data_IF_472257103575
#
_entry.id   IF_472257103575
#
_cell.length_a   1.000
_cell.length_b   1.000
_cell.length_c   1.000
_cell.angle_alpha   90.00
_cell.angle_beta   90.00
_cell.angle_gamma   90.00
#
_symmetry.space_group_name_H-M   'P 1'
#
loop_
_entity.id
_entity.type
_entity.pdbx_description
1 polymer ?
#
# COMPACT_ATOMS: atom_id res chain seq x y z
N UNK A 1 1.22 2.16 3.84
CA UNK A 1 1.78 2.49 2.59
C UNK A 1 2.14 1.38 2.12
N UNK A 2 1.76 1.31 1.09
CA UNK A 2 1.75 -0.58 0.49
C UNK A 2 2.40 -0.31 -0.99
N UNK A 3 3.53 -0.63 -1.05
CA UNK A 3 4.47 -0.73 -2.09
C UNK A 3 5.12 0.16 -1.63
N UNK A 4 6.16 0.05 0.09
CA UNK A 4 6.98 1.31 0.41
C UNK A 4 8.27 1.42 -0.24
N UNK A 5 8.68 0.04 -1.15
CA UNK A 5 10.23 0.59 -1.53
C UNK A 5 11.00 0.39 -0.40
N UNK A 6 11.64 1.65 -0.43
CA UNK A 6 12.82 1.90 0.84
C UNK A 6 12.63 2.85 1.93
N UNK A 7 11.19 3.28 2.15
CA UNK A 7 10.05 3.81 3.15
C UNK A 7 10.31 5.35 2.64
N UNK A 8 10.80 6.19 1.90
CA UNK A 8 11.16 7.75 1.02
C UNK A 8 9.29 7.86 1.64
N UNK A 9 8.46 7.74 1.42
CA UNK A 9 6.86 8.17 1.29
C UNK A 9 6.91 7.79 3.12
N UNK A 10 6.68 6.73 3.64
CA UNK A 10 6.26 6.14 4.64
C UNK A 10 7.43 7.29 5.87
N UNK A 11 8.79 7.56 5.61
CA UNK A 11 9.22 8.10 6.40
C UNK A 11 8.97 9.48 6.01
N UNK A 12 8.61 10.36 4.91
CA UNK A 12 8.54 11.69 5.08
C UNK A 12 7.11 12.46 5.99
N UNK A 13 5.81 11.23 5.85
CA UNK A 13 4.66 11.62 6.65
C UNK A 13 5.35 11.23 8.22
N UNK A 14 5.65 10.00 8.35
CA UNK A 14 6.13 9.92 9.40
C UNK A 14 7.23 10.94 10.40
N UNK A 15 7.97 11.43 9.48
CA UNK A 15 8.42 12.59 10.22
C UNK A 15 7.55 13.58 10.51
N UNK A 16 6.28 13.83 9.98
CA UNK A 16 5.25 14.99 10.36
C UNK A 16 4.91 14.42 11.58
N UNK A 17 4.52 13.70 11.27
CA UNK A 17 3.34 12.54 12.52
C UNK A 17 3.80 11.94 13.68
N UNK A 18 5.50 11.94 13.89
CA UNK A 18 6.11 11.54 14.89
C UNK A 18 5.39 11.95 16.01
N UNK A 19 5.52 12.49 16.60
CA UNK A 19 4.69 13.52 17.90
C UNK A 19 3.43 13.40 18.16
N UNK A 20 2.65 12.81 17.55
CA UNK A 20 1.16 12.63 17.68
C UNK A 20 1.34 11.09 18.21
N UNK A 21 0.56 11.13 18.87
CA UNK A 21 0.53 9.55 19.82
C UNK A 21 -0.91 9.06 19.41
N UNK A 22 -0.06 7.49 19.24
CA UNK A 22 -0.94 6.63 18.79
C UNK A 22 -0.70 6.32 17.14
N UNK A 23 0.17 7.12 16.86
CA UNK A 23 0.56 6.98 15.07
C UNK A 23 1.18 5.94 14.82
N UNK A 24 0.49 4.77 13.99
CA UNK A 24 1.73 3.79 13.46
C UNK A 24 1.59 3.94 11.90
N UNK A 25 2.36 3.73 11.25
CA UNK A 25 2.80 3.12 9.50
C UNK A 25 3.22 1.96 9.34
N UNK A 26 2.39 1.65 8.72
CA UNK A 26 2.63 0.10 8.26
C UNK A 26 3.01 0.28 7.13
N UNK A 27 4.50 -0.05 6.80
CA UNK A 27 5.17 -0.11 5.24
C UNK A 27 5.57 -1.29 4.87
N UNK A 28 5.00 -1.49 3.49
CA UNK A 28 4.27 -3.02 3.51
C UNK A 28 5.55 -2.74 2.10
N UNK A 29 6.81 -4.14 1.72
CA UNK A 29 7.48 -4.10 1.04
C UNK A 29 7.89 -5.69 0.44
N UNK A 30 7.41 -6.22 -0.86
CA UNK A 30 7.28 -7.46 -0.82
C UNK A 30 9.27 -7.58 -1.39
N UNK A 31 9.67 -6.94 -2.06
CA UNK A 31 11.19 -7.28 -2.58
C UNK A 31 11.85 -7.46 -1.37
N UNK A 32 12.72 -8.47 -1.23
CA UNK A 32 13.32 -8.97 0.18
C UNK A 32 14.79 -7.63 0.21
N UNK A 33 15.23 -7.27 -1.02
CA UNK A 33 16.54 -6.40 -1.51
C UNK A 33 15.92 -5.16 -0.43
N UNK A 34 14.82 -4.69 -1.33
CA UNK A 34 14.29 -3.12 -0.55
C UNK A 34 13.83 -3.53 0.62
N UNK A 35 12.96 -4.62 1.28
CA UNK A 35 12.70 -4.61 2.59
C UNK A 35 13.88 -4.57 3.57
N UNK A 36 15.03 -4.99 3.41
CA UNK A 36 15.83 -4.89 4.42
C UNK A 36 16.61 -3.62 4.36
N UNK A 37 16.27 -2.71 3.19
CA UNK A 37 16.94 -1.23 3.61
C UNK A 37 16.02 -0.54 4.12
N UNK A 38 14.49 -0.58 3.85
CA UNK A 38 12.89 -0.09 4.42
C UNK A 38 13.68 -0.73 6.05
N UNK A 39 14.08 -1.86 6.56
CA UNK A 39 14.15 -2.26 7.98
C UNK A 39 15.47 -1.51 8.37
N UNK A 40 16.91 -1.22 7.49
CA UNK A 40 17.69 -0.53 8.16
C UNK A 40 17.35 0.72 8.56
N UNK A 41 16.95 1.50 7.27
CA UNK A 41 16.22 3.04 6.95
C UNK A 41 15.22 3.01 8.66
N UNK A 42 14.70 2.63 8.88
CA UNK A 42 13.54 2.80 10.36
C UNK A 42 14.35 2.06 11.57
N UNK A 43 15.44 1.48 11.34
CA UNK A 43 16.49 1.35 12.66
C UNK A 43 17.06 2.59 12.93
N UNK A 44 17.38 2.91 11.52
CA UNK A 44 18.17 4.26 11.75
C UNK A 44 17.58 5.64 12.48
N UNK A 45 16.11 6.11 12.11
CA UNK A 45 15.16 6.64 12.60
C UNK A 45 13.95 6.08 13.38
N UNK A 46 14.42 5.78 14.51
CA UNK A 46 13.65 4.88 16.04
C UNK A 46 12.51 5.90 16.12
N UNK A 47 12.38 7.65 16.00
CA UNK A 47 11.72 8.05 16.28
C UNK A 47 10.53 8.34 15.51
N UNK A 48 10.53 8.10 14.54
CA UNK A 48 9.54 7.91 13.25
C UNK A 48 9.31 6.54 14.01
N UNK A 49 7.12 6.48 13.50
CA UNK A 49 6.68 5.12 14.31
C UNK A 49 6.60 4.36 12.75
N UNK A 50 7.43 3.63 12.30
CA UNK A 50 7.14 2.78 11.18
C UNK A 50 7.44 1.40 11.85
N UNK A 51 6.32 0.48 10.82
CA UNK A 51 6.62 -0.66 10.89
C UNK A 51 6.20 -1.32 10.12
N UNK A 52 7.45 -1.80 9.36
CA UNK A 52 7.79 -2.56 8.17
C UNK A 52 7.39 -4.30 8.66
N UNK A 53 6.76 -4.72 6.88
CA UNK A 53 6.26 -5.65 6.93
C UNK A 53 6.26 -6.22 5.91
N UNK A 54 7.77 -7.35 5.26
CA UNK A 54 7.63 -8.13 4.42
C UNK A 54 6.66 -9.28 3.11
N UNK A 55 5.80 -8.33 2.49
CA UNK A 55 4.75 -9.12 1.77
C UNK A 55 4.43 -8.66 0.95
N UNK A 56 3.79 -8.72 0.19
CA UNK A 56 2.61 -8.51 -0.49
C UNK A 56 0.90 -8.53 -0.30
N UNK A 57 0.61 -7.31 -0.48
CA UNK A 57 -0.79 -7.50 -0.60
C UNK A 57 -1.72 -7.54 -1.67
N UNK A 58 -2.58 -8.32 -1.80
CA UNK A 58 -3.42 -8.66 -2.94
C UNK A 58 -4.69 -9.02 -3.14
N UNK A 59 -5.44 -9.56 -3.73
CA UNK A 59 -6.96 -10.54 -3.77
C UNK A 59 -7.04 -11.68 -2.88
N UNK A 60 -5.56 -12.23 -2.55
CA UNK A 60 -5.85 -13.55 -2.00
C UNK A 60 -4.36 -13.95 -1.08
N UNK A 61 -4.25 -14.41 0.00
CA UNK A 61 -3.15 -14.98 0.31
C UNK A 61 -2.21 -16.20 -0.12
N UNK A 62 -1.32 -16.38 0.04
CA UNK A 62 -0.19 -17.48 -0.20
C UNK A 62 0.63 -17.43 -0.65
N UNK A 63 1.75 -18.14 -1.53
CA UNK A 63 3.27 -17.97 -1.72
C UNK A 63 2.97 -17.33 -3.11
N UNK A 64 3.40 -16.51 -3.78
CA UNK A 64 3.40 -15.87 -4.88
C UNK A 64 4.72 -15.86 -5.64
N UNK A 65 5.34 -15.72 -6.55
CA UNK A 65 6.28 -15.63 -7.22
C UNK A 65 6.35 -13.54 -7.45
N UNK A 66 7.48 -13.11 -7.18
CA UNK A 66 7.84 -11.62 -8.11
C UNK A 66 9.26 -11.63 -8.55
N UNK A 67 8.24 -11.21 -9.95
CA UNK A 67 9.06 -10.83 -10.88
C UNK A 67 9.85 -9.49 -11.15
N UNK A 68 10.84 -9.41 -10.91
CA UNK A 68 11.68 -7.81 -11.12
C UNK A 68 12.58 -7.70 -12.43
N UNK A 69 12.01 -6.38 -12.98
CA UNK A 69 13.36 -6.20 -14.03
C UNK A 69 14.41 -6.21 -13.29
N UNK A 70 15.77 -6.53 -14.02
CA UNK A 70 17.04 -6.54 -13.74
C UNK A 70 17.39 -5.43 -13.29
N UNK A 71 16.83 -3.91 -14.16
CA UNK A 71 17.73 -2.35 -13.76
C UNK A 71 16.17 -1.91 -12.80
N UNK A 72 15.77 -2.33 -12.02
CA UNK A 72 14.74 -1.38 -11.48
C UNK A 72 14.11 -2.05 -10.49
N UNK A 73 14.32 -2.71 -8.96
CA UNK A 73 13.94 -3.09 -7.95
C UNK A 73 12.85 -2.89 -7.88
N UNK A 74 12.40 -1.54 -7.74
CA UNK A 74 11.09 -0.85 -7.38
C UNK A 74 10.18 -1.45 -8.80
N UNK A 75 10.39 -1.58 -9.57
CA UNK A 75 9.05 -2.40 -10.57
C UNK A 75 8.39 -3.95 -10.20
N UNK A 76 9.06 -4.16 -9.34
CA UNK A 76 8.85 -6.13 -8.89
C UNK A 76 7.12 -6.00 -8.76
N UNK A 77 6.81 -6.75 -10.03
CA UNK A 77 4.85 -7.47 -9.62
C UNK A 77 5.01 -8.59 -9.46
N UNK A 78 4.12 -8.97 -8.44
CA UNK A 78 3.79 -10.59 -8.30
C UNK A 78 3.23 -11.00 -9.75
N UNK A 79 4.00 -12.78 -9.76
CA UNK A 79 3.38 -13.08 -11.27
C UNK A 79 3.41 -14.43 -10.09
N UNK A 80 3.48 -15.49 -11.80
CA UNK A 80 3.69 -17.33 -11.33
C UNK A 80 4.86 -17.30 -12.08
N UNK A 81 6.04 -16.59 -12.27
CA UNK A 81 6.69 -16.73 -12.83
C UNK A 81 8.17 -16.19 -12.52
N UNK A 82 8.06 -15.65 -11.14
CA UNK A 82 9.73 -14.49 -10.86
C UNK A 82 10.13 -15.26 -10.09
N UNK A 83 11.69 -14.48 -9.77
CA UNK A 83 12.70 -15.41 -9.44
C UNK A 83 12.65 -15.25 -7.62
N UNK A 84 11.79 -14.33 -7.03
CA UNK A 84 11.70 -14.71 -5.67
C UNK A 84 10.65 -14.81 -5.59
N UNK A 85 10.24 -15.86 -3.88
CA UNK A 85 9.22 -16.07 -3.48
C UNK A 85 8.29 -15.33 -2.30
N UNK A 86 7.62 -14.88 -2.32
CA UNK A 86 7.26 -13.61 -1.59
C UNK A 86 5.75 -14.43 -1.04
N UNK A 87 5.26 -13.66 0.27
CA UNK A 87 4.31 -13.73 0.97
C UNK A 87 3.19 -13.04 0.56
N UNK A 88 1.52 -13.20 0.11
CA UNK A 88 0.90 -12.59 -0.07
C UNK A 88 0.11 -12.75 1.15
N UNK A 89 -0.81 -11.88 1.73
CA UNK A 89 -1.91 -11.63 1.91
C UNK A 89 -3.28 -10.97 1.80
N UNK A 90 -4.30 -11.02 2.14
CA UNK A 90 -5.34 -10.22 1.44
C UNK A 90 -5.39 -9.13 2.34
N UNK A 91 -5.76 -7.17 2.24
CA UNK A 91 -5.61 -6.07 2.73
C UNK A 91 -6.63 -6.34 3.77
N UNK A 92 -7.49 -7.10 4.20
CA UNK A 92 -8.34 -6.96 5.36
C UNK A 92 -7.87 -8.28 6.54
N UNK A 93 -7.11 -9.48 5.82
CA UNK A 93 -6.54 -10.54 6.49
C UNK A 93 -5.37 -9.77 7.54
N UNK A 94 -4.82 -8.59 6.71
CA UNK A 94 -3.88 -7.84 7.13
C UNK A 94 -4.20 -7.22 8.41
N UNK A 95 -5.31 -6.29 7.90
CA UNK A 95 -6.01 -5.20 9.10
C UNK A 95 -6.25 -6.05 10.65
N UNK A 96 -6.67 -7.26 10.55
CA UNK A 96 -6.81 -8.36 11.42
C UNK A 96 -6.14 -8.26 12.11
N UNK A 97 -4.98 -8.86 11.40
CA UNK A 97 -3.79 -9.52 12.28
C UNK A 97 -3.23 -8.46 12.93
N UNK A 98 -3.09 -7.15 12.27
CA UNK A 98 -2.23 -6.17 13.16
C UNK A 98 -3.33 -5.16 13.99
N UNK A 99 -4.42 -5.67 13.96
CA UNK A 99 -5.29 -4.84 14.78
C UNK A 99 -5.65 -3.50 14.83
N UNK A 100 -5.74 -3.08 13.13
CA UNK A 100 -6.01 -1.63 12.58
C UNK A 100 -7.24 -1.67 13.15
N UNK A 101 -7.95 -0.40 14.06
CA UNK A 101 -9.35 0.01 14.02
C UNK A 101 -9.50 1.20 12.98
N UNK A 102 -8.72 1.81 12.59
CA UNK A 102 -8.99 3.27 11.24
C UNK A 102 -7.98 3.15 10.57
N UNK A 103 -7.93 3.92 9.45
CA UNK A 103 -7.02 3.79 8.81
C UNK A 103 -6.97 5.77 8.45
N UNK A 104 -6.44 6.31 8.47
CA UNK A 104 -6.10 7.79 8.49
C UNK A 104 -5.86 7.87 6.82
N UNK A 105 -4.89 7.44 6.26
CA UNK A 105 -4.57 7.26 4.71
C UNK A 105 -3.68 6.18 4.57
N UNK A 106 -3.96 6.00 3.23
CA UNK A 106 -3.41 4.67 2.66
C UNK A 106 -3.23 5.08 1.50
N UNK A 107 -1.36 4.86 0.72
CA UNK A 107 -1.00 4.95 -0.08
C UNK A 107 -0.59 3.22 -0.94
N UNK A 108 -0.86 3.60 -2.28
CA UNK A 108 -1.83 2.24 -3.01
C UNK A 108 -0.09 2.45 -4.43
N UNK A 109 0.86 1.71 -4.14
CA UNK A 109 1.72 1.87 -5.52
C UNK A 109 2.34 0.45 -5.81
N UNK A 110 1.52 -0.34 -6.46
CA UNK A 110 2.27 -1.84 -6.55
C UNK A 110 2.37 -1.84 -8.11
N UNK A 111 2.62 -1.13 -9.11
CA UNK A 111 3.22 -1.56 -9.98
C UNK A 111 1.98 -2.34 -10.98
N UNK A 112 0.97 -1.32 -10.83
CA UNK A 112 -0.44 -2.10 -11.58
C UNK A 112 -1.20 -2.89 -11.21
N UNK A 113 -1.12 -3.37 -9.93
CA UNK A 113 -1.92 -4.47 -8.85
C UNK A 113 -3.01 -3.53 -8.19
N UNK A 114 -3.36 -2.38 -8.25
CA UNK A 114 -3.91 -1.70 -7.13
C UNK A 114 -4.99 -2.58 -6.74
N UNK A 115 -5.68 -2.87 -8.28
CA UNK A 115 -7.54 -3.17 -8.08
C UNK A 115 -7.33 -4.01 -7.17
N UNK A 116 -6.44 -5.19 -7.58
CA UNK A 116 -6.08 -6.66 -6.78
C UNK A 116 -6.14 -6.27 -5.05
N UNK A 117 -5.20 -4.88 -4.44
CA UNK A 117 -5.83 -4.87 -2.91
C UNK A 117 -6.40 -4.08 -2.79
N UNK A 118 -7.69 -2.98 -3.95
CA UNK A 118 -8.32 -2.44 -2.43
C UNK A 118 -9.73 -2.83 -3.32
N UNK A 119 -10.15 -3.16 -4.63
CA UNK A 119 -11.76 -3.58 -4.92
C UNK A 119 -11.81 -4.71 -3.66
N UNK A 120 -10.80 -6.07 -3.19
CA UNK A 120 -11.88 -6.47 -2.32
C UNK A 120 -11.89 -6.05 -0.99
N UNK A 121 -11.55 -5.23 -0.64
CA UNK A 121 -11.31 -4.12 0.74
C UNK A 121 -12.48 -3.32 0.96
N UNK A 122 -12.15 -2.79 -0.08
CA UNK A 122 -13.55 -1.43 -0.70
C UNK A 122 -15.04 -2.15 -0.39
N UNK A 123 -15.07 -2.87 -0.99
CA UNK A 123 -16.70 -4.11 -1.23
C UNK A 123 -16.51 -4.93 0.03
N UNK A 124 -16.02 -5.10 1.23
CA UNK A 124 -16.13 -6.05 1.89
C UNK A 124 -15.78 -5.84 3.41
N UNK A 125 -15.61 -4.52 2.84
CA UNK A 125 -15.35 -3.31 4.72
C UNK A 125 -16.09 -2.48 5.13
N UNK A 126 -16.80 -2.07 6.35
CA UNK A 126 -17.80 -1.84 6.66
C UNK A 126 -16.48 0.05 6.66
N UNK A 127 -18.11 1.20 6.63
CA UNK A 127 -17.56 2.42 6.45
C UNK A 127 -16.46 2.96 7.36
N UNK A 128 -16.56 2.88 8.39
CA UNK A 128 -15.48 2.81 9.21
C UNK A 128 -14.24 2.69 9.23
N UNK A 129 -13.83 1.49 8.55
CA UNK A 129 -12.75 1.27 8.28
C UNK A 129 -12.09 1.54 6.61
N UNK A 130 -12.76 2.44 6.09
CA UNK A 130 -12.29 2.81 4.76
C UNK A 130 -11.61 3.82 5.08
N UNK A 131 -10.16 4.19 4.53
CA UNK A 131 -9.00 5.00 4.95
C UNK A 131 -9.60 6.66 4.53
N UNK A 132 -9.45 7.44 5.53
CA UNK A 132 -10.19 8.79 5.07
C UNK A 132 -9.37 9.83 3.77
N UNK A 133 -8.45 9.23 3.69
CA UNK A 133 -7.73 9.80 2.08
C UNK A 133 -7.05 8.23 1.57
N UNK A 134 -7.32 8.07 0.15
CA UNK A 134 -6.27 7.06 -0.72
C UNK A 134 -5.86 7.90 -1.59
N UNK A 135 -4.04 7.43 -1.36
CA UNK A 135 -3.12 7.97 -2.59
C UNK A 135 -2.67 6.55 -3.65
N UNK A 136 -3.46 6.81 -4.18
CA UNK A 136 -2.91 5.44 -5.44
C UNK A 136 -2.68 5.99 -6.72
N UNK A 137 -2.10 5.10 -7.56
CA UNK A 137 -0.59 5.66 -8.41
C UNK A 137 -2.14 5.84 -9.72
N UNK A 138 -1.57 6.73 -10.57
CA UNK A 138 -2.68 6.45 -11.91
C UNK A 138 -1.89 5.90 -12.74
N UNK A 139 -2.27 4.64 -13.00
CA UNK A 139 -1.81 3.45 -13.57
C UNK A 139 -3.26 3.01 -14.26
N UNK A 140 -4.00 3.82 -15.00
CA UNK A 140 -5.52 3.57 -15.42
C UNK A 140 -4.93 2.72 -16.96
N UNK A 141 -3.95 2.63 -17.31
CA UNK A 141 -3.48 1.74 -18.40
C UNK A 141 -3.19 0.16 -18.50
N UNK A 142 -3.28 -0.23 -17.11
CA UNK A 142 -2.51 -1.10 -16.63
C UNK A 142 -4.46 -1.99 -15.99
N UNK A 143 -5.36 -0.67 -15.13
CA UNK A 143 -6.30 -1.34 -14.83
C UNK A 143 -7.28 -2.22 -15.96
N UNK A 144 -8.18 -3.18 -15.55
CA UNK A 144 -8.98 -3.70 -16.10
C UNK A 144 -10.03 -3.37 -15.79
N UNK A 145 -10.77 -2.49 -14.91
CA UNK A 145 -12.05 -1.52 -14.58
C UNK A 145 -11.73 -0.23 -14.20
N UNK A 146 -13.05 0.63 -14.56
CA UNK A 146 -12.79 2.30 -13.90
C UNK A 146 -12.21 1.97 -12.27
N UNK A 147 -11.10 1.76 -11.98
CA UNK A 147 -11.14 2.37 -9.92
C UNK A 147 -11.55 3.31 -9.88
N UNK A 148 -11.08 4.34 -10.39
CA UNK A 148 -11.51 5.57 -9.92
C UNK A 148 -12.96 5.64 -9.64
N UNK A 149 -13.97 5.37 -10.74
CA UNK A 149 -15.54 5.51 -10.30
C UNK A 149 -16.23 4.46 -9.78
N UNK A 150 -15.80 3.06 -9.15
CA UNK A 150 -15.69 2.50 -7.78
C UNK A 150 -15.13 2.71 -6.86
N UNK A 151 -14.05 3.74 -6.64
CA UNK A 151 -13.77 4.70 -5.62
C UNK A 151 -14.86 5.94 -5.81
N UNK A 152 -15.18 6.41 -6.38
CA UNK A 152 -16.46 7.42 -6.28
C UNK A 152 -18.09 7.02 -6.19
N UNK A 153 -17.90 5.63 -6.07
CA UNK A 153 -19.62 5.04 -6.03
C UNK A 153 -19.19 4.53 -4.58
N UNK A 154 -18.31 4.31 -3.89
CA UNK A 154 -18.19 4.18 -2.63
C UNK A 154 -17.94 5.34 -1.76
N UNK A 155 -17.62 6.81 -1.91
CA UNK A 155 -18.07 8.12 -1.52
C UNK A 155 -16.94 8.98 -1.41
N UNK A 156 -16.03 8.39 -2.65
CA UNK A 156 -14.75 9.06 -2.18
C UNK A 156 -14.85 10.17 -3.55
N UNK A 157 -13.99 11.41 -3.09
CA UNK A 157 -13.95 12.23 -3.95
C UNK A 157 -12.36 12.69 -4.07
N UNK A 158 -12.16 12.84 -5.78
CA UNK A 158 -11.26 13.16 -5.92
C UNK A 158 -10.75 14.42 -5.74
N UNK A 159 -9.82 14.99 -4.94
CA UNK A 159 -9.00 15.85 -4.16
C UNK A 159 -7.91 16.68 -5.03
N UNK A 160 -7.18 15.42 -5.59
CA UNK A 160 -6.51 16.08 -6.67
C UNK A 160 -5.59 14.96 -7.33
N UNK A 161 -5.51 14.93 -8.77
CA UNK A 161 -4.86 14.38 -9.85
C UNK A 161 -3.48 14.90 -10.61
N UNK A 162 -2.57 14.04 -10.20
CA UNK A 162 -1.19 14.52 -10.86
C UNK A 162 -0.42 14.12 -11.70
N UNK A 163 0.55 13.71 -12.07
CA UNK A 163 0.85 12.78 -13.72
C UNK A 163 0.71 11.54 -13.36
N UNK A 164 1.76 11.11 -11.69
CA UNK A 164 1.69 9.94 -11.35
C UNK A 164 0.58 9.21 -10.28
N UNK A 165 -0.30 10.06 -9.54
CA UNK A 165 -0.94 9.47 -8.35
C UNK A 165 -2.79 10.55 -8.24
N UNK A 166 -3.22 9.66 -8.17
CA UNK A 166 -4.86 10.31 -7.52
C UNK A 166 -4.97 10.59 -5.92
N UNK A 167 -5.04 11.87 -5.83
CA UNK A 167 -5.79 11.59 -3.98
C UNK A 167 -6.85 11.82 -4.01
N UNK A 168 -7.84 10.92 -3.35
CA UNK A 168 -8.80 11.08 -3.20
C UNK A 168 -9.67 10.76 -1.93
N UNK A 169 -10.57 11.73 -1.20
CA UNK A 169 -10.90 11.51 0.50
C UNK A 169 -12.20 11.57 0.52
N UNK A 170 -12.43 10.16 1.31
CA UNK A 170 -13.75 9.63 1.98
C UNK A 170 -14.86 10.94 2.34
N UNK A 171 -15.90 10.93 1.78
CA UNK A 171 -16.93 11.98 1.56
C UNK A 171 -17.44 11.67 3.07
N UNK A 172 -17.46 12.67 4.16
CA UNK A 172 -18.61 12.59 5.54
C UNK A 172 -19.77 11.88 5.20
#
# INVERSE_FOLDING_TARGET
DIGSNIGLYSFSVGSVYKNFKNTKIFSIEPHPSLFQRLVYNSEQNKDIPIYPREMALMDKSGEFKLDTPNENLGQGKVSNSGEHTVIAKNLIDFINDEDIKNISAMKIDVEGNEESVIIPFINNSNRKLLPLIIIIENNNVSWKTDLIKILEEKGYLIKKKTRMNYILELNE
#
